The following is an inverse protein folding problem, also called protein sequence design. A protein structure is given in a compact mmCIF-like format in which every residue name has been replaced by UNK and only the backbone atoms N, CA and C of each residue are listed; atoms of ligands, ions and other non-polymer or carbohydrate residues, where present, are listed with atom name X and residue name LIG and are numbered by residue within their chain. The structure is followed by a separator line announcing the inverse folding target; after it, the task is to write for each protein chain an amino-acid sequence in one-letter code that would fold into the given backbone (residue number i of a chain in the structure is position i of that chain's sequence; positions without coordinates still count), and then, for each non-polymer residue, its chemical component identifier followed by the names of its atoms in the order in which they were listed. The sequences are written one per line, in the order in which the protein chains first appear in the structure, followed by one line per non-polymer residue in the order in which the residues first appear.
data_IF_502352132782
#
_entry.id   IF_502352132782
#
_cell.length_a   1.000
_cell.length_b   1.000
_cell.length_c   1.000
_cell.angle_alpha   90.00
_cell.angle_beta   90.00
_cell.angle_gamma   90.00
#
_symmetry.space_group_name_H-M   'P 1'
#
loop_
_entity.id
_entity.type
_entity.pdbx_description
1 polymer ?
#
# COMPACT_ATOMS: atom_id res chain seq x y z
N UNK A 1 22.76 -19.08 1.48
CA UNK A 1 22.99 -17.73 1.30
C UNK A 1 22.11 -17.22 2.21
N UNK A 2 23.12 -16.07 2.77
CA UNK A 2 22.09 -15.21 3.81
C UNK A 2 21.90 -14.05 3.53
N UNK A 3 20.55 -13.33 3.49
CA UNK A 3 19.95 -12.31 3.12
C UNK A 3 20.56 -11.12 3.17
N UNK A 4 21.46 -10.75 4.16
CA UNK A 4 22.65 -10.43 4.35
C UNK A 4 23.41 -9.83 3.01
N UNK A 5 24.01 -10.87 2.58
CA UNK A 5 24.69 -11.95 1.25
C UNK A 5 24.70 -10.91 0.19
N UNK A 6 22.86 -11.31 -0.04
CA UNK A 6 22.48 -11.16 -0.87
C UNK A 6 21.66 -10.05 -0.84
N UNK A 7 21.50 -8.85 0.12
CA UNK A 7 21.48 -7.22 -0.27
C UNK A 7 22.45 -7.00 -0.38
N UNK A 8 23.70 -7.18 -0.13
CA UNK A 8 25.04 -6.70 -0.47
C UNK A 8 24.98 -6.69 -2.31
N UNK A 9 24.91 -7.65 -2.48
CA UNK A 9 25.04 -7.89 -4.07
C UNK A 9 24.20 -6.85 -5.12
N UNK A 10 22.57 -6.75 -4.61
CA UNK A 10 21.53 -5.83 -4.91
C UNK A 10 22.14 -4.13 -5.05
N UNK A 11 22.85 -4.18 -3.38
CA UNK A 11 23.63 -2.95 -3.69
C UNK A 11 24.78 -2.44 -4.50
N UNK A 12 25.51 -3.63 -4.34
CA UNK A 12 26.70 -3.58 -6.20
C UNK A 12 26.04 -3.33 -7.23
N UNK A 13 25.03 -3.96 -7.28
CA UNK A 13 24.32 -3.88 -8.41
C UNK A 13 23.61 -2.50 -9.10
N UNK A 14 23.08 -1.45 -7.87
CA UNK A 14 22.52 -0.58 -7.50
C UNK A 14 23.73 0.70 -8.12
N UNK A 15 24.70 0.76 -7.34
CA UNK A 15 25.88 1.29 -7.62
C UNK A 15 26.11 1.67 -9.01
N UNK A 16 26.86 0.00 -9.94
CA UNK A 16 26.83 0.10 -11.10
C UNK A 16 25.65 0.41 -12.22
N UNK A 17 24.56 0.17 -11.85
CA UNK A 17 23.08 0.55 -12.84
C UNK A 17 22.22 0.88 -12.56
N UNK A 18 21.98 1.37 -11.01
CA UNK A 18 20.98 2.28 -10.85
C UNK A 18 21.07 3.40 -10.93
N UNK A 19 21.60 4.17 -11.49
CA UNK A 19 21.07 5.50 -12.29
C UNK A 19 20.28 5.05 -13.42
N UNK A 20 20.81 4.09 -14.41
CA UNK A 20 20.07 4.32 -15.73
C UNK A 20 18.84 3.04 -16.06
N UNK A 21 19.00 1.61 -15.17
CA UNK A 21 17.52 0.61 -15.01
C UNK A 21 17.06 0.85 -14.05
N UNK A 22 16.11 0.95 -13.57
CA UNK A 22 15.00 1.08 -12.90
C UNK A 22 14.82 -0.35 -12.48
N UNK A 23 14.87 -1.41 -13.50
CA UNK A 23 14.85 -2.94 -13.00
C UNK A 23 15.59 -3.52 -11.90
N UNK A 24 16.85 -2.72 -11.27
CA UNK A 24 17.86 -2.85 -10.66
C UNK A 24 17.30 -2.81 -9.18
N UNK A 25 16.38 -1.75 -9.17
CA UNK A 25 15.45 -1.35 -8.17
C UNK A 25 13.88 -2.29 -7.47
N UNK A 26 13.86 -2.59 -8.73
CA UNK A 26 13.04 -3.44 -8.94
C UNK A 26 12.96 -4.88 -8.31
N UNK A 27 13.84 -5.27 -8.76
CA UNK A 27 14.67 -6.38 -8.28
C UNK A 27 14.93 -6.89 -6.87
N UNK A 28 15.61 -5.61 -5.96
CA UNK A 28 15.84 -5.36 -4.62
C UNK A 28 14.73 -4.79 -3.99
N UNK A 29 13.55 -4.19 -4.59
CA UNK A 29 12.67 -4.62 -3.86
C UNK A 29 11.54 -5.09 -3.67
N UNK A 30 11.91 -6.04 -4.54
CA UNK A 30 11.11 -7.55 -4.47
C UNK A 30 11.64 -8.62 -3.65
N UNK A 31 13.07 -8.38 -4.17
CA UNK A 31 14.14 -9.23 -2.79
C UNK A 31 13.94 -8.56 -1.21
N UNK A 32 13.56 -7.95 -1.07
CA UNK A 32 13.51 -7.06 0.39
C UNK A 32 11.64 -7.17 0.73
N UNK A 33 10.99 -7.42 0.10
CA UNK A 33 9.18 -7.18 0.00
C UNK A 33 9.37 -8.63 0.52
N UNK A 34 10.09 -9.33 0.57
CA UNK A 34 10.18 -10.77 1.44
C UNK A 34 10.82 -10.97 2.31
N UNK A 35 11.55 -10.24 2.89
CA UNK A 35 12.54 -10.85 3.50
C UNK A 35 12.57 -9.44 4.80
N UNK A 36 12.57 -8.41 4.82
CA UNK A 36 12.09 -7.03 5.49
C UNK A 36 12.00 -6.09 4.52
N UNK A 37 10.37 -5.90 4.75
CA UNK A 37 9.79 -5.34 4.20
C UNK A 37 9.80 -3.58 4.36
N UNK A 38 10.13 -3.14 5.78
CA UNK A 38 10.00 -2.28 6.30
C UNK A 38 11.55 -1.17 5.29
N UNK A 39 12.24 -1.81 4.47
CA UNK A 39 13.20 -0.98 3.80
C UNK A 39 12.68 -0.63 2.35
N UNK A 40 11.70 -1.44 2.03
CA UNK A 40 10.89 -0.79 0.77
C UNK A 40 10.74 0.51 0.46
N UNK A 41 10.62 1.68 1.78
CA UNK A 41 10.29 2.53 1.53
C UNK A 41 11.74 3.54 1.37
N UNK A 42 12.66 3.45 2.05
CA UNK A 42 14.40 3.50 1.46
C UNK A 42 14.66 3.47 0.33
N UNK A 43 14.76 1.88 -0.09
CA UNK A 43 14.45 1.70 -1.74
C UNK A 43 13.83 2.86 -2.35
N UNK A 44 12.58 3.04 -2.85
CA UNK A 44 11.68 3.89 -3.42
C UNK A 44 12.51 4.92 -3.55
N UNK A 45 12.73 5.98 -1.94
CA UNK A 45 13.12 7.42 -1.90
C UNK A 45 14.93 7.11 -2.31
N UNK A 46 15.48 6.30 -2.12
CA UNK A 46 16.57 5.93 -3.21
C UNK A 46 16.52 5.82 -4.56
N UNK A 47 16.13 4.82 -5.09
CA UNK A 47 15.77 4.86 -6.75
C UNK A 47 15.36 6.43 -7.00
N UNK A 48 14.20 7.14 -6.46
CA UNK A 48 13.69 8.60 -7.08
C UNK A 48 14.66 9.45 -7.16
N UNK A 49 15.90 9.23 -6.02
CA UNK A 49 16.71 10.29 -6.03
C UNK A 49 17.65 9.90 -7.32
N UNK A 50 17.91 9.08 -7.87
CA UNK A 50 19.47 7.98 -8.17
C UNK A 50 19.09 7.85 -9.95
N UNK A 51 18.14 7.68 -10.09
CA UNK A 51 17.00 7.41 -11.33
C UNK A 51 17.41 8.65 -12.51
N UNK A 52 17.78 8.48 -13.59
CA UNK A 52 17.85 9.56 -14.71
C UNK A 52 16.10 9.65 -14.98
N UNK A 53 15.82 10.78 -15.20
CA UNK A 53 14.13 11.30 -15.21
C UNK A 53 13.42 10.39 -16.22
N UNK A 54 14.13 9.86 -17.02
CA UNK A 54 13.53 8.89 -18.36
C UNK A 54 12.83 7.25 -17.83
N UNK A 55 13.55 6.62 -16.09
CA UNK A 55 13.67 5.82 -15.78
C UNK A 55 12.60 5.76 -14.53
N UNK A 56 12.41 7.05 -14.39
CA UNK A 56 11.72 7.19 -13.08
C UNK A 56 10.28 7.32 -13.24
N UNK A 57 9.58 7.18 -14.49
CA UNK A 57 7.96 7.03 -14.45
C UNK A 57 8.11 5.14 -14.49
N UNK A 58 8.91 4.82 -15.39
CA UNK A 58 8.81 3.17 -15.60
C UNK A 58 9.20 2.75 -14.09
N UNK A 59 10.20 3.47 -13.03
CA UNK A 59 10.15 2.67 -11.99
C UNK A 59 9.15 2.55 -11.32
N UNK A 60 7.96 4.14 -11.25
CA UNK A 60 7.05 3.73 -10.47
C UNK A 60 5.91 3.03 -11.09
N UNK A 61 6.01 3.22 -12.02
CA UNK A 61 4.59 1.93 -12.61
C UNK A 61 5.33 0.50 -12.15
N UNK A 62 6.33 0.14 -12.52
CA UNK A 62 6.68 -0.95 -12.19
C UNK A 62 6.56 -1.55 -10.66
N UNK A 63 6.89 -0.51 -9.62
CA UNK A 63 7.09 -0.86 -8.06
C UNK A 63 5.80 -0.65 -7.83
N UNK A 64 4.44 0.15 -8.38
CA UNK A 64 2.74 0.30 -7.80
C UNK A 64 2.81 -1.29 -8.42
N UNK A 65 2.86 -1.92 -9.31
CA UNK A 65 2.42 -2.88 -9.86
C UNK A 65 2.95 -4.41 -8.62
N UNK A 66 4.50 -3.91 -8.54
CA UNK A 66 4.99 -5.17 -7.66
C UNK A 66 4.31 -5.11 -5.96
N UNK A 67 3.77 -4.02 -5.27
CA UNK A 67 2.90 -3.43 -4.53
C UNK A 67 1.99 -4.35 -4.35
N UNK A 68 0.83 -4.15 -5.72
CA UNK A 68 -0.62 -4.23 -5.47
C UNK A 68 -0.69 -6.11 -5.65
N UNK A 69 0.19 -6.59 -6.37
CA UNK A 69 0.54 -8.26 -5.99
C UNK A 69 1.03 -8.31 -5.13
N UNK A 70 1.63 -7.54 -4.12
CA UNK A 70 1.97 -7.93 -3.08
C UNK A 70 0.38 -8.06 -1.68
N UNK A 71 -0.32 -7.57 -2.24
CA UNK A 71 -1.76 -7.36 -0.98
C UNK A 71 -2.23 -8.60 -2.04
N UNK A 72 -2.61 -8.87 -3.00
CA UNK A 72 -3.68 -9.79 -3.43
C UNK A 72 -3.47 -11.38 -3.12
N UNK A 73 -2.36 -11.53 -2.71
CA UNK A 73 -1.91 -12.55 -1.99
C UNK A 73 -2.31 -12.83 -0.59
N UNK A 74 -2.95 -12.02 0.08
CA UNK A 74 -3.47 -12.38 1.14
C UNK A 74 -4.93 -12.15 1.61
N UNK A 75 -5.36 -12.04 -0.07
CA UNK A 75 -6.82 -11.99 0.07
C UNK A 75 -7.72 -13.29 -0.55
N UNK A 76 -6.58 -14.21 -0.77
CA UNK A 76 -7.04 -15.73 -1.81
C UNK A 76 -7.03 -17.36 -0.34
N UNK A 77 -6.96 -16.94 0.34
CA UNK A 77 -6.52 -18.20 1.28
C UNK A 77 -7.15 -18.45 2.49
N UNK A 78 -8.75 -17.76 2.37
CA UNK A 78 -9.64 -18.24 3.60
C UNK A 78 -10.88 -18.03 2.54
N UNK A 79 -11.36 -19.01 1.86
CA UNK A 79 -12.99 -19.41 1.61
C UNK A 79 -12.76 -20.75 1.04
N UNK A 80 -12.55 -21.98 1.97
CA UNK A 80 -13.26 -23.16 1.64
C UNK A 80 -14.26 -23.47 3.12
N UNK A 81 -15.43 -23.26 2.65
CA UNK A 81 -16.69 -23.95 3.45
C UNK A 81 -17.65 -24.14 2.95
N UNK A 82 -18.03 -24.56 1.66
CA UNK A 82 -19.41 -25.07 1.33
C UNK A 82 -20.02 -25.25 2.55
N UNK A 83 -21.36 -24.98 2.64
CA UNK A 83 -22.75 -25.54 3.24
C UNK A 83 -23.74 -24.87 2.67
N UNK A 84 -24.75 -24.81 2.17
CA UNK A 84 -25.91 -25.21 1.92
C UNK A 84 -26.61 -24.59 2.82
N UNK A 85 -28.28 -23.67 1.92
CA UNK A 85 -29.16 -22.99 2.09
C UNK A 85 -30.03 -24.02 3.16
N UNK A 86 -30.50 -22.98 4.18
CA UNK A 86 -31.58 -23.10 4.82
C UNK A 86 -32.06 -21.81 5.14
N UNK A 87 -33.15 -21.55 4.52
CA UNK A 87 -34.52 -20.72 4.44
C UNK A 87 -35.39 -20.06 5.98
N UNK A 88 -35.82 -19.28 5.83
CA UNK A 88 -36.39 -18.14 6.67
C UNK A 88 -35.77 -17.31 7.88
N UNK A 89 -36.16 -16.13 8.14
CA UNK A 89 -38.10 -15.57 8.23
C UNK A 89 -37.36 -13.92 7.58
N UNK A 90 -38.48 -13.88 7.02
CA UNK A 90 -38.82 -11.98 6.88
C UNK A 90 -39.45 -11.36 8.27
N UNK A 91 -39.00 -10.79 8.56
CA UNK A 91 -39.88 -9.94 9.31
C UNK A 91 -39.67 -8.02 8.88
N UNK A 92 -40.66 -7.96 8.19
CA UNK A 92 -40.83 -6.71 8.03
C UNK A 92 -41.61 -5.97 9.38
N UNK A 93 -41.77 -4.93 9.61
CA UNK A 93 -42.40 -3.83 10.26
C UNK A 93 -41.50 -3.80 11.72
N UNK A 94 -41.28 -2.40 11.73
CA UNK A 94 -41.97 -0.66 12.07
C UNK A 94 -41.19 0.28 12.24
N UNK A 95 -41.90 1.31 11.29
CA UNK A 95 -41.24 2.54 11.48
C UNK A 95 -40.71 3.20 12.76
N UNK A 96 -39.97 4.00 13.09
CA UNK A 96 -39.51 4.69 13.79
C UNK A 96 -38.40 5.95 13.45
N UNK A 97 -38.93 7.15 12.82
CA UNK A 97 -38.44 7.98 12.28
C UNK A 97 -38.32 9.29 13.54
N UNK A 98 -37.07 9.08 14.50
CA UNK A 98 -36.97 9.81 15.32
C UNK A 98 -35.52 10.35 15.06
N UNK A 99 -35.01 11.81 15.06
CA UNK A 99 -34.36 12.44 15.25
C UNK A 99 -32.95 12.34 14.74
N UNK A 100 -33.14 13.31 13.61
CA UNK A 100 -32.17 14.24 12.87
C UNK A 100 -31.73 15.18 14.11
N UNK A 101 -30.28 15.72 14.35
CA UNK A 101 -29.67 16.84 14.97
C UNK A 101 -28.81 16.32 15.94
N UNK A 102 -27.58 15.96 15.88
CA UNK A 102 -26.35 16.10 16.39
C UNK A 102 -24.93 15.82 16.32
N UNK A 103 -24.71 16.18 15.33
CA UNK A 103 -23.57 16.67 14.62
C UNK A 103 -23.04 18.08 13.45
N UNK A 104 -23.93 18.65 13.88
CA UNK A 104 -23.32 19.86 12.98
C UNK A 104 -23.07 21.14 14.19
N UNK A 105 -22.86 20.37 15.57
CA UNK A 105 -22.23 21.50 16.55
C UNK A 105 -20.54 21.19 16.68
N UNK A 106 -20.11 21.31 15.59
CA UNK A 106 -18.33 21.20 15.40
C UNK A 106 -17.71 22.27 14.47
N UNK A 107 -18.73 22.67 13.86
CA UNK A 107 -18.16 23.79 12.82
C UNK A 107 -18.31 25.40 12.86
N UNK A 108 -18.97 25.85 13.98
CA UNK A 108 -18.93 27.49 15.11
C UNK A 108 -17.84 27.57 15.90
N UNK A 109 -17.42 26.72 16.45
CA UNK A 109 -16.07 27.35 17.27
C UNK A 109 -15.24 27.78 16.40
N UNK A 110 -14.77 27.92 15.15
CA UNK A 110 -13.23 28.36 14.39
C UNK A 110 -13.36 29.22 13.80
N UNK A 111 -14.82 30.62 14.40
CA UNK A 111 -14.95 31.78 13.32
C UNK A 111 -14.99 32.80 14.53
N UNK A 112 -14.69 32.56 15.93
CA UNK A 112 -14.52 33.52 16.53
C UNK A 112 -13.40 34.09 17.37
N UNK A 113 -12.52 33.87 16.46
CA UNK A 113 -10.97 33.64 17.43
C UNK A 113 -10.49 34.95 16.76
N UNK A 114 -10.35 35.10 15.06
CA UNK A 114 -9.73 36.07 14.27
C UNK A 114 -10.40 37.13 14.63
N UNK A 115 -10.89 38.30 15.23
CA UNK A 115 -11.60 39.16 15.06
C UNK A 115 -11.31 39.74 16.24
N UNK A 116 -9.99 39.90 16.92
CA UNK A 116 -9.96 41.27 18.28
C UNK A 116 -8.69 41.45 17.92
#
# INVERSE_FOLDING_TARGET
MSVKFVAQAFELMIVEFGRKAHECWIDYANFMLKYEPLTLQTIHRRAMASLVSDEVELFLAAYNKLLQNSVSNYTESDSDTEKDVENIDLIEDDDDDIAREAAIEAVENFQQENSS
#
